data_IF_490701113069
#
_entry.id   IF_490701113069
#
_cell.length_a   1.000
_cell.length_b   1.000
_cell.length_c   1.000
_cell.angle_alpha   90.00
_cell.angle_beta   90.00
_cell.angle_gamma   90.00
#
_symmetry.space_group_name_H-M   'P 1'
#
loop_
_entity.id
_entity.type
_entity.pdbx_description
1 polymer ?
#
# COMPACT_ATOMS: atom_id res chain seq x y z
N UNK A 1 -20.33 -7.14 -1.33
CA UNK A 1 -20.94 -6.95 -0.11
C UNK A 1 -19.25 -6.63 1.02
N UNK A 2 -18.94 -5.77 1.48
CA UNK A 2 -18.20 -5.55 2.85
C UNK A 2 -18.82 -5.35 3.81
N UNK A 3 -18.60 -5.98 5.15
CA UNK A 3 -19.12 -5.80 5.77
C UNK A 3 -20.34 -6.49 6.58
N UNK A 4 -20.94 -7.60 6.46
CA UNK A 4 -21.52 -8.19 6.89
C UNK A 4 -20.44 -9.70 7.88
N UNK A 5 -20.71 -9.74 9.05
CA UNK A 5 -19.90 -10.82 9.56
C UNK A 5 -20.84 -11.70 10.18
N UNK A 6 -20.90 -12.79 10.71
CA UNK A 6 -21.48 -13.50 11.37
C UNK A 6 -21.15 -13.57 12.55
N UNK A 7 -22.10 -13.19 13.40
CA UNK A 7 -21.74 -12.51 15.51
C UNK A 7 -21.88 -14.10 15.77
N UNK A 8 -22.19 -15.00 15.20
CA UNK A 8 -22.56 -16.12 15.94
C UNK A 8 -22.19 -17.16 15.94
N UNK A 9 -20.98 -17.36 14.39
CA UNK A 9 -20.10 -18.18 13.93
C UNK A 9 -18.59 -17.53 13.70
N UNK A 10 -18.75 -16.47 14.27
CA UNK A 10 -17.71 -15.63 14.07
C UNK A 10 -17.03 -15.57 12.88
N UNK A 11 -17.78 -15.67 11.47
CA UNK A 11 -17.01 -16.01 10.22
C UNK A 11 -17.59 -15.10 9.13
N UNK A 12 -16.31 -14.18 8.49
CA UNK A 12 -16.79 -13.41 7.60
C UNK A 12 -17.70 -14.22 6.51
N UNK A 13 -18.55 -13.44 5.93
CA UNK A 13 -19.46 -14.54 4.67
C UNK A 13 -18.17 -14.81 3.91
N UNK A 14 -17.40 -14.24 3.71
CA UNK A 14 -16.19 -14.66 2.95
C UNK A 14 -15.70 -16.10 3.04
N UNK A 15 -15.58 -16.72 4.03
CA UNK A 15 -15.48 -18.08 4.50
C UNK A 15 -16.19 -18.85 4.31
N UNK A 16 -17.67 -18.38 3.91
CA UNK A 16 -18.36 -19.22 3.92
C UNK A 16 -18.68 -19.53 2.33
N UNK A 17 -18.86 -18.97 1.66
CA UNK A 17 -18.54 -18.09 -0.10
C UNK A 17 -16.98 -19.08 -0.29
N UNK A 18 -16.29 -19.01 -0.06
CA UNK A 18 -14.88 -19.93 0.11
C UNK A 18 -14.87 -21.09 0.20
N UNK A 19 -15.83 -21.43 1.23
CA UNK A 19 -15.99 -23.35 1.51
C UNK A 19 -17.15 -23.69 1.04
N UNK A 20 -18.17 -23.12 0.64
CA UNK A 20 -19.02 -23.53 -0.80
C UNK A 20 -18.37 -23.65 -1.97
N UNK A 21 -17.65 -22.82 -2.18
CA UNK A 21 -17.17 -22.82 -3.68
C UNK A 21 -15.65 -23.82 -3.73
N UNK A 22 -15.03 -24.37 -2.85
CA UNK A 22 -14.31 -25.26 -2.85
C UNK A 22 -14.77 -26.89 -2.50
N UNK A 23 -15.96 -26.88 -1.78
CA UNK A 23 -17.42 -28.04 -2.32
C UNK A 23 -17.77 -28.38 -3.55
N UNK A 24 -17.81 -27.27 -4.34
CA UNK A 24 -18.60 -27.39 -5.48
C UNK A 24 -17.57 -27.08 -6.77
N UNK A 25 -16.42 -27.25 -6.36
CA UNK A 25 -15.02 -27.44 -7.42
C UNK A 25 -15.10 -26.28 -8.21
N UNK A 26 -15.65 -24.67 -7.36
CA UNK A 26 -16.11 -23.18 -8.38
C UNK A 26 -14.75 -22.54 -8.00
N UNK A 27 -13.77 -21.88 -9.12
CA UNK A 27 -13.17 -20.42 -8.97
C UNK A 27 -13.89 -19.33 -8.96
N UNK A 28 -14.59 -19.01 -8.19
CA UNK A 28 -15.42 -17.88 -8.29
C UNK A 28 -14.40 -16.38 -8.18
N UNK A 29 -14.67 -15.51 -9.11
CA UNK A 29 -13.75 -14.00 -9.19
C UNK A 29 -12.89 -13.58 -9.37
N UNK A 30 -12.08 -14.86 -10.00
CA UNK A 30 -10.40 -14.94 -10.65
C UNK A 30 -10.32 -15.57 -12.55
N UNK A 31 -10.06 -14.67 -12.84
CA UNK A 31 -9.61 -15.26 -14.34
C UNK A 31 -8.68 -15.30 -14.53
N UNK A 32 -7.28 -16.42 -14.90
CA UNK A 32 -6.23 -16.86 -14.84
C UNK A 32 -5.68 -15.82 -16.23
N UNK A 33 -4.80 -14.86 -15.53
CA UNK A 33 -4.34 -13.88 -16.87
C UNK A 33 -3.12 -14.06 -16.74
N UNK A 34 -2.29 -14.55 -18.19
CA UNK A 34 -1.11 -14.41 -18.70
C UNK A 34 -0.59 -13.05 -18.97
N UNK A 35 0.65 -12.93 -18.33
CA UNK A 35 1.17 -11.23 -18.91
C UNK A 35 2.47 -11.34 -19.08
N UNK A 36 2.85 -10.92 -20.21
CA UNK A 36 4.46 -11.40 -20.54
C UNK A 36 5.03 -9.77 -20.47
N UNK A 37 6.43 -9.64 -20.11
CA UNK A 37 7.16 -8.16 -20.02
C UNK A 37 8.62 -8.18 -20.71
N UNK A 38 8.73 -7.83 -21.53
CA UNK A 38 10.69 -7.60 -22.56
C UNK A 38 11.34 -6.50 -21.45
N UNK A 39 12.37 -7.12 -21.18
CA UNK A 39 13.35 -6.24 -20.61
C UNK A 39 14.19 -5.82 -21.43
N UNK A 40 14.87 -4.60 -21.47
CA UNK A 40 16.33 -3.90 -22.42
C UNK A 40 17.22 -3.74 -21.57
N UNK A 41 18.03 -4.31 -21.20
CA UNK A 41 18.73 -4.06 -20.02
C UNK A 41 20.46 -4.20 -20.80
N UNK A 42 21.54 -3.20 -20.16
CA UNK A 42 23.06 -3.40 -20.37
C UNK A 42 23.73 -4.21 -19.16
N UNK A 43 22.72 -4.93 -18.41
CA UNK A 43 23.34 -5.87 -17.24
C UNK A 43 23.68 -7.10 -18.23
N UNK A 44 24.87 -7.51 -17.56
CA UNK A 44 25.49 -8.17 -18.71
C UNK A 44 25.34 -9.91 -18.58
N UNK A 45 25.50 -10.61 -16.94
CA UNK A 45 25.26 -11.84 -16.87
C UNK A 45 24.61 -12.56 -15.68
N UNK A 46 24.20 -11.24 -15.04
CA UNK A 46 23.65 -11.60 -13.68
C UNK A 46 22.02 -11.66 -13.37
N UNK A 47 21.62 -13.04 -13.75
CA UNK A 47 20.08 -13.29 -13.46
C UNK A 47 19.29 -13.06 -12.54
N UNK A 48 20.38 -12.61 -11.25
CA UNK A 48 20.27 -12.88 -9.85
C UNK A 48 19.93 -11.06 -9.52
N UNK A 49 20.77 -10.38 -10.07
CA UNK A 49 21.08 -8.67 -10.38
C UNK A 49 19.53 -8.78 -11.00
N UNK A 50 19.69 -8.96 -12.42
CA UNK A 50 18.33 -8.63 -13.17
C UNK A 50 16.95 -8.81 -12.38
N UNK A 51 17.00 -10.17 -11.52
CA UNK A 51 15.78 -10.43 -11.14
C UNK A 51 15.67 -9.57 -9.56
N UNK A 52 16.87 -9.24 -8.82
CA UNK A 52 16.68 -8.26 -7.85
C UNK A 52 15.95 -6.98 -8.32
N UNK A 53 16.72 -6.36 -9.87
CA UNK A 53 16.56 -4.97 -10.14
C UNK A 53 14.72 -5.03 -10.59
N UNK A 54 14.29 -6.16 -11.10
CA UNK A 54 12.69 -6.02 -11.12
C UNK A 54 12.15 -5.91 -9.95
N UNK A 55 12.64 -6.45 -9.17
CA UNK A 55 11.86 -6.17 -8.07
C UNK A 55 12.02 -5.24 -7.37
N UNK A 56 13.07 -4.65 -7.25
CA UNK A 56 13.18 -3.02 -7.08
C UNK A 56 12.37 -2.52 -7.47
N UNK A 57 12.33 -2.37 -8.92
CA UNK A 57 11.64 -1.36 -9.64
C UNK A 57 10.44 -1.48 -9.40
N UNK A 58 9.40 -3.01 -8.77
CA UNK A 58 7.79 -3.31 -8.23
C UNK A 58 7.91 -2.65 -6.96
N UNK A 59 8.77 -2.27 -6.17
CA UNK A 59 8.92 -1.66 -4.74
C UNK A 59 8.33 -0.20 -5.08
N UNK A 60 8.90 0.41 -6.00
CA UNK A 60 9.13 1.97 -6.45
C UNK A 60 7.38 1.93 -6.45
N UNK A 61 6.97 1.54 -7.35
CA UNK A 61 5.73 1.21 -8.33
C UNK A 61 4.42 0.86 -7.19
N UNK A 62 4.65 0.06 -6.18
CA UNK A 62 4.04 -0.09 -5.00
C UNK A 62 3.86 0.68 -4.20
N UNK A 63 5.02 1.65 -4.05
CA UNK A 63 4.68 2.96 -3.69
C UNK A 63 4.48 4.25 -3.75
N UNK A 64 4.29 4.20 -4.82
CA UNK A 64 3.02 5.09 -5.96
C UNK A 64 1.80 5.05 -5.79
N UNK A 65 1.13 3.14 -5.83
CA UNK A 65 0.06 3.32 -5.63
C UNK A 65 -0.68 3.65 -3.71
N UNK A 66 0.38 3.20 -2.81
CA UNK A 66 0.30 3.78 -1.89
C UNK A 66 -0.24 5.42 -1.70
N UNK A 67 0.75 6.27 -2.26
CA UNK A 67 0.76 7.84 -1.95
C UNK A 67 -0.68 7.57 -2.74
N UNK A 68 -1.33 7.03 -4.08
CA UNK A 68 -2.34 7.56 -4.68
C UNK A 68 -3.73 6.98 -3.68
N UNK A 69 -3.45 6.29 -3.12
CA UNK A 69 -4.92 5.72 -2.25
C UNK A 69 -5.09 6.44 -1.07
N UNK A 70 -3.46 6.68 -0.41
CA UNK A 70 -3.20 7.37 0.98
C UNK A 70 -3.76 8.93 1.13
N UNK A 71 -2.83 9.28 0.05
CA UNK A 71 -2.35 10.74 0.02
C UNK A 71 -3.46 11.24 -0.76
N UNK A 72 -3.93 10.50 -1.89
CA UNK A 72 -5.03 11.21 -2.64
C UNK A 72 -4.48 11.55 -4.07
N UNK A 73 -3.17 11.54 -4.36
CA UNK A 73 -2.12 12.18 -4.77
C UNK A 73 -2.69 12.52 -6.47
N UNK A 74 -3.16 11.64 -7.31
CA UNK A 74 -3.54 11.64 -8.05
C UNK A 74 -4.80 12.94 -8.45
N UNK A 75 -5.48 13.21 -7.20
CA UNK A 75 -6.80 14.23 -7.00
C UNK A 75 -6.38 16.10 -6.88
N UNK A 76 -4.96 15.74 -7.04
CA UNK A 76 -4.64 17.21 -6.39
C UNK A 76 -3.96 17.94 -7.76
N UNK A 77 -4.38 19.20 -7.16
CA UNK A 77 -5.06 20.43 -8.40
C UNK A 77 -3.23 21.12 -8.15
N UNK A 78 -2.58 20.97 -7.78
CA UNK A 78 -1.27 22.08 -7.57
C UNK A 78 -0.50 21.74 -8.84
N UNK A 79 -0.22 23.05 -9.07
CA UNK A 79 0.46 23.07 -10.81
C UNK A 79 1.52 24.20 -10.81
N UNK A 80 1.50 25.08 -9.83
CA UNK A 80 2.30 26.50 -9.68
C UNK A 80 3.92 26.07 -9.29
N UNK A 81 4.75 26.38 -10.11
CA UNK A 81 5.93 26.54 -9.80
C UNK A 81 6.70 24.98 -9.25
N UNK A 82 7.14 24.92 -8.25
CA UNK A 82 8.41 23.69 -7.42
C UNK A 82 7.29 22.76 -6.68
N UNK A 83 5.72 24.07 -6.65
CA UNK A 83 4.60 23.02 -5.76
C UNK A 83 4.25 21.64 -6.23
N UNK A 84 4.43 21.04 -7.12
CA UNK A 84 3.98 19.43 -7.47
C UNK A 84 5.16 18.74 -6.41
N UNK A 85 6.72 19.52 -7.33
CA UNK A 85 7.77 18.79 -6.71
C UNK A 85 8.04 18.56 -4.67
N UNK A 86 7.74 19.61 -4.39
CA UNK A 86 7.73 20.11 -3.00
C UNK A 86 6.55 18.88 -2.13
N UNK A 87 5.38 18.79 -3.04
CA UNK A 87 4.40 18.21 -2.07
C UNK A 87 4.84 16.62 -2.51
N UNK A 88 5.16 16.16 -3.31
CA UNK A 88 5.56 15.01 -3.61
C UNK A 88 6.57 14.37 -2.60
N UNK A 89 8.07 15.70 -2.30
CA UNK A 89 8.71 15.02 -1.50
C UNK A 89 8.56 14.98 -0.16
N UNK A 90 7.30 16.23 0.61
CA UNK A 90 6.74 16.15 1.73
C UNK A 90 5.77 14.58 1.99
N UNK A 91 4.52 14.58 0.75
CA UNK A 91 4.17 12.86 1.06
C UNK A 91 5.10 11.77 1.07
N UNK A 92 6.11 12.06 0.24
CA UNK A 92 7.04 10.59 0.04
C UNK A 92 7.74 10.49 1.69
N UNK A 93 8.17 11.58 2.70
CA UNK A 93 8.45 11.62 3.54
C UNK A 93 7.74 11.32 4.71
N UNK A 94 6.40 11.92 4.76
CA UNK A 94 5.52 11.36 5.60
C UNK A 94 5.17 10.20 5.55
N UNK A 95 4.54 9.69 4.42
CA UNK A 95 4.55 7.85 4.16
C UNK A 95 5.80 6.97 4.78
N UNK A 96 6.91 7.20 4.78
CA UNK A 96 7.98 6.67 5.29
C UNK A 96 7.85 6.55 6.67
N UNK A 97 7.27 8.21 7.73
CA UNK A 97 7.58 8.20 8.53
C UNK A 97 6.26 7.07 9.08
N UNK A 98 5.17 7.37 8.26
CA UNK A 98 3.79 6.57 9.05
C UNK A 98 4.05 5.05 8.97
N UNK A 99 4.99 4.78 8.18
CA UNK A 99 5.14 3.29 8.04
C UNK A 99 6.36 2.30 8.57
N UNK A 100 6.98 3.39 9.36
CA UNK A 100 7.99 2.91 9.63
C UNK A 100 7.20 2.45 11.50
N UNK A 101 6.24 3.50 11.88
CA UNK A 101 5.06 3.40 12.99
C UNK A 101 4.77 2.43 13.52
N UNK A 102 5.33 1.47 14.65
CA UNK A 102 4.85 0.32 14.98
C UNK A 102 3.93 0.51 16.32
N UNK A 103 3.35 1.65 16.58
CA UNK A 103 3.10 2.03 18.06
C UNK A 103 1.47 1.22 17.64
N UNK A 104 1.56 0.67 18.85
CA UNK A 104 0.03 -0.23 19.30
C UNK A 104 -0.91 0.85 19.51
N UNK A 105 -2.42 0.76 19.45
CA UNK A 105 -2.85 -0.68 18.37
C UNK A 105 -2.76 -0.60 16.95
N UNK A 106 -2.34 -1.70 16.15
CA UNK A 106 -2.16 -1.48 14.91
C UNK A 106 -3.09 -0.69 14.22
N UNK A 107 -3.03 0.46 13.39
CA UNK A 107 -3.68 1.31 12.93
C UNK A 107 -3.53 1.11 10.88
N UNK A 108 -4.44 1.13 10.37
CA UNK A 108 -4.29 1.02 8.96
C UNK A 108 -3.02 2.60 8.41
N UNK A 109 -2.60 2.71 7.21
CA UNK A 109 -2.08 3.75 6.35
C UNK A 109 -2.82 5.03 7.03
N UNK A 110 -3.57 4.79 6.49
CA UNK A 110 -4.85 6.41 6.54
C UNK A 110 -5.09 6.16 7.66
N UNK A 111 -5.43 5.47 8.56
CA UNK A 111 -5.73 5.87 10.05
C UNK A 111 -4.67 6.65 10.72
N UNK A 112 -3.39 6.06 11.07
CA UNK A 112 -2.38 7.00 11.33
C UNK A 112 -2.23 8.00 10.69
N UNK A 113 -1.97 8.37 9.41
CA UNK A 113 -2.23 9.70 8.76
C UNK A 113 -3.09 10.75 9.70
N UNK A 114 -4.65 10.02 9.66
CA UNK A 114 -5.90 10.75 10.16
C UNK A 114 -5.61 11.10 11.31
N UNK A 115 -5.10 9.92 12.68
CA UNK A 115 -4.59 10.17 14.00
C UNK A 115 -3.67 11.69 14.08
N UNK A 116 -2.63 11.03 13.19
CA UNK A 116 -1.30 11.97 13.12
C UNK A 116 -1.75 13.50 12.69
N UNK A 117 -3.18 14.10 11.87
CA UNK A 117 -3.65 14.86 11.82
C UNK A 117 -4.41 15.39 12.77
N UNK A 118 -5.12 14.95 13.29
CA UNK A 118 -5.91 15.38 14.42
C UNK A 118 -5.51 15.56 15.83
N UNK A 119 -4.37 14.78 16.57
CA UNK A 119 -4.03 14.61 17.80
C UNK A 119 -2.26 15.02 17.69
N UNK A 120 -1.71 16.30 18.33
CA UNK A 120 -0.39 16.56 18.18
C UNK A 120 0.82 15.88 18.78
N UNK A 121 0.14 15.07 20.13
CA UNK A 121 0.69 13.92 21.14
C UNK A 121 0.76 13.08 19.98
N UNK A 122 0.31 12.88 19.24
CA UNK A 122 0.63 11.39 18.61
C UNK A 122 1.46 11.71 17.20
N UNK A 123 0.85 12.69 16.70
CA UNK A 123 2.15 13.64 15.67
C UNK A 123 3.65 13.41 16.03
N UNK A 124 3.50 14.36 17.35
CA UNK A 124 4.99 14.58 18.02
C UNK A 124 5.55 12.95 18.16
N UNK A 125 4.86 11.92 18.75
CA UNK A 125 5.56 10.86 18.98
C UNK A 125 5.94 9.67 17.71
N UNK A 126 5.17 10.29 16.92
CA UNK A 126 5.79 9.77 15.47
C UNK A 126 6.84 10.24 14.68
N UNK A 127 6.76 11.53 14.53
CA UNK A 127 7.91 12.11 14.17
C UNK A 127 9.24 12.19 14.97
N UNK A 128 9.41 11.67 16.60
CA UNK A 128 10.29 11.85 17.04
C UNK A 128 10.94 10.35 16.96
N UNK A 129 10.16 9.41 17.30
CA UNK A 129 10.63 7.95 16.95
C UNK A 129 11.06 8.02 15.80
N UNK A 130 10.45 7.99 14.41
CA UNK A 130 10.61 7.26 13.52
C UNK A 130 11.34 8.50 12.61
N UNK A 131 11.64 9.86 12.48
CA UNK A 131 12.49 10.46 11.88
C UNK A 131 14.37 11.10 12.10
N UNK A 132 15.01 9.77 13.03
CA UNK A 132 15.73 9.61 13.11
C UNK A 132 16.08 8.02 13.21
#
# INVERSE_FOLDING_TARGET
MRGAFDTDNKKSPIHIVSAWASENEMVLVQVKTDEKRYYISSLKDSIEEFSTTVRKYWEIESTHWILDVVFKEDGRRVRKDYGPQNLALLKRLALNIIKKDTTEPKYSLKSKRFAASVDNNYLEQVLIKNFI
#
